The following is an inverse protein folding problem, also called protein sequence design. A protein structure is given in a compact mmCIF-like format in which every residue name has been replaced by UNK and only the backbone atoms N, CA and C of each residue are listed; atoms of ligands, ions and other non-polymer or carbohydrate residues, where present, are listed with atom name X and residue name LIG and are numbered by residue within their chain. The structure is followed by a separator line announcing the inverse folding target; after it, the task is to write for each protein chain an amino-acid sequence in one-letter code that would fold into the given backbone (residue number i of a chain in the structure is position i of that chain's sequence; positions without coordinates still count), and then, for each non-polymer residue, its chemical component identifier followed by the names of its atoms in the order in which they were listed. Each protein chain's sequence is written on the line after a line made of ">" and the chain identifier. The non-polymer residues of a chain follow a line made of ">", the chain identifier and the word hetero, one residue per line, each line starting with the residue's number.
data_IF_115805038601
#
_entry.id   IF_115805038601
#
_cell.length_a   1.000
_cell.length_b   1.000
_cell.length_c   1.000
_cell.angle_alpha   90.00
_cell.angle_beta   90.00
_cell.angle_gamma   90.00
#
_symmetry.space_group_name_H-M   'P 1'
#
loop_
_entity.id
_entity.type
_entity.pdbx_description
1 polymer ?
#
# COMPACT_ATOMS: atom_id res chain seq x y z
N UNK A 1 26.07 -42.00 56.06
CA UNK A 1 24.80 -42.92 55.38
C UNK A 1 24.59 -41.48 54.51
N UNK A 2 24.19 -41.31 53.51
CA UNK A 2 23.70 -40.36 52.99
C UNK A 2 22.29 -39.68 53.06
N UNK A 3 23.21 -37.93 53.37
CA UNK A 3 21.81 -36.90 53.58
C UNK A 3 21.62 -36.66 52.24
N UNK A 4 19.74 -36.59 51.58
CA UNK A 4 19.65 -35.80 50.08
C UNK A 4 18.93 -34.51 50.69
N UNK A 5 19.94 -34.12 49.62
CA UNK A 5 19.53 -32.78 48.94
C UNK A 5 18.08 -32.86 47.84
N UNK A 6 17.51 -31.88 48.29
CA UNK A 6 16.38 -31.07 46.81
C UNK A 6 16.86 -30.63 46.79
N UNK A 7 17.35 -30.13 45.62
CA UNK A 7 17.32 -28.72 44.51
C UNK A 7 16.00 -28.70 43.68
N UNK A 8 15.07 -27.54 43.89
CA UNK A 8 14.60 -27.04 43.01
C UNK A 8 15.42 -26.39 42.12
N UNK A 9 14.46 -26.84 40.37
CA UNK A 9 14.94 -25.69 39.42
C UNK A 9 13.97 -25.01 39.09
N UNK A 10 13.45 -23.73 39.34
CA UNK A 10 12.67 -22.79 38.86
C UNK A 10 13.31 -22.22 37.17
N UNK A 11 12.91 -23.58 36.14
CA UNK A 11 12.40 -23.25 34.89
C UNK A 11 12.32 -21.94 34.79
N UNK A 12 12.83 -20.52 34.55
CA UNK A 12 12.63 -19.26 33.65
C UNK A 12 12.40 -19.52 32.33
N UNK A 13 11.20 -19.43 31.83
CA UNK A 13 10.97 -19.41 30.16
C UNK A 13 11.49 -17.72 30.08
N UNK A 14 12.44 -17.80 29.39
CA UNK A 14 12.35 -16.61 28.44
C UNK A 14 11.62 -16.43 27.20
N UNK A 15 10.65 -15.70 27.14
CA UNK A 15 9.61 -15.47 26.08
C UNK A 15 10.44 -14.60 25.13
N UNK A 16 11.06 -15.32 23.83
CA UNK A 16 11.47 -14.47 22.89
C UNK A 16 10.00 -13.14 22.83
N UNK A 17 10.94 -11.84 23.04
CA UNK A 17 9.92 -10.90 22.11
C UNK A 17 10.27 -9.93 20.73
N UNK A 18 9.73 -11.32 19.87
CA UNK A 18 9.92 -10.92 18.58
C UNK A 18 9.10 -10.48 18.24
N UNK A 19 7.87 -9.34 17.86
CA UNK A 19 6.94 -8.60 17.26
C UNK A 19 6.70 -7.22 17.20
N UNK A 20 7.46 -6.60 17.29
CA UNK A 20 7.44 -5.03 16.94
C UNK A 20 9.20 -4.65 16.46
N UNK A 21 9.26 -5.47 15.17
CA UNK A 21 10.12 -5.43 14.11
C UNK A 21 9.13 -4.97 12.92
N UNK A 22 8.26 -4.17 13.37
CA UNK A 22 7.63 -3.84 12.28
C UNK A 22 8.04 -2.97 10.66
N UNK A 23 7.98 -3.58 9.85
CA UNK A 23 8.96 -3.70 9.04
C UNK A 23 9.13 -1.80 8.85
N UNK A 24 10.40 -1.03 9.23
CA UNK A 24 10.56 0.20 8.66
C UNK A 24 10.80 0.68 7.38
N UNK A 25 10.77 -0.31 6.37
CA UNK A 25 11.35 -0.42 5.36
C UNK A 25 9.94 -0.68 4.37
N UNK A 26 8.77 -1.08 5.12
CA UNK A 26 7.34 -0.97 4.36
C UNK A 26 6.77 0.53 4.92
N UNK A 27 7.10 1.06 5.65
CA UNK A 27 6.82 2.70 5.82
C UNK A 27 7.27 3.68 5.01
N UNK A 28 8.39 3.10 4.55
CA UNK A 28 9.46 4.19 3.40
C UNK A 28 8.47 3.61 1.78
N UNK A 29 8.22 2.35 1.85
CA UNK A 29 7.80 1.93 0.61
C UNK A 29 5.64 2.55 0.21
N UNK A 30 5.03 2.32 1.22
CA UNK A 30 3.58 3.00 1.23
C UNK A 30 3.84 4.07 0.98
N UNK A 31 3.31 4.25 -0.15
CA UNK A 31 3.52 6.26 -0.94
C UNK A 31 1.84 7.00 -0.81
N UNK A 32 0.54 5.93 0.13
CA UNK A 32 -0.63 6.59 0.30
C UNK A 32 -0.30 7.24 1.39
N UNK A 33 0.28 7.54 1.78
CA UNK A 33 0.82 8.71 3.05
C UNK A 33 1.42 9.81 1.97
N UNK A 34 2.04 9.59 0.93
CA UNK A 34 2.31 11.07 0.04
C UNK A 34 1.71 11.88 -0.32
N UNK A 35 0.73 11.34 -0.85
CA UNK A 35 -0.53 12.16 -1.56
C UNK A 35 -1.37 13.18 -0.55
N UNK A 36 -1.82 13.18 1.08
CA UNK A 36 -1.99 14.06 1.96
C UNK A 36 -0.78 14.77 2.72
N UNK A 37 0.09 14.52 2.66
CA UNK A 37 0.95 15.04 3.97
C UNK A 37 2.17 16.32 2.29
N UNK A 38 2.51 15.41 1.26
CA UNK A 38 3.06 16.57 0.70
C UNK A 38 2.97 17.87 -0.16
N UNK A 39 1.32 17.87 0.18
CA UNK A 39 0.34 19.25 -0.47
C UNK A 39 0.88 20.38 0.82
N UNK A 40 1.68 20.04 1.87
CA UNK A 40 1.47 21.43 2.46
C UNK A 40 3.46 21.78 2.40
N UNK A 41 4.30 21.29 1.95
CA UNK A 41 5.39 21.42 1.53
C UNK A 41 6.70 22.13 0.78
N UNK A 42 6.17 22.41 -0.61
CA UNK A 42 7.20 22.80 -1.49
C UNK A 42 5.88 23.70 -2.56
N UNK A 43 5.89 24.77 -2.83
CA UNK A 43 6.14 25.96 -3.03
C UNK A 43 7.51 26.82 -3.45
N UNK A 44 8.35 25.96 -4.96
CA UNK A 44 8.95 27.65 -5.46
C UNK A 44 9.64 26.97 -6.47
N UNK A 45 10.12 27.31 -7.75
CA UNK A 45 10.36 27.32 -8.72
C UNK A 45 10.50 26.50 -10.12
N UNK A 46 11.24 27.46 -10.92
CA UNK A 46 10.32 27.73 -12.89
C UNK A 46 11.31 26.79 -13.20
N UNK A 47 11.24 25.87 -14.42
CA UNK A 47 11.34 26.21 -16.03
C UNK A 47 12.29 25.47 -16.31
N UNK A 48 11.81 24.35 -17.27
CA UNK A 48 12.47 24.43 -19.05
C UNK A 48 11.86 23.30 -19.56
N UNK A 49 11.42 23.81 -20.98
CA UNK A 49 10.66 23.03 -22.08
C UNK A 49 11.90 21.75 -22.27
N UNK A 50 10.98 20.41 -22.69
CA UNK A 50 11.60 19.34 -23.74
C UNK A 50 10.48 18.98 -24.47
N UNK A 51 11.10 18.62 -26.04
CA UNK A 51 10.43 17.50 -27.12
C UNK A 51 9.91 16.59 -26.80
N UNK A 52 8.71 16.16 -27.89
CA UNK A 52 7.73 15.21 -27.95
C UNK A 52 8.28 13.94 -27.90
N UNK A 53 8.44 13.11 -26.30
CA UNK A 53 8.46 11.90 -26.13
C UNK A 53 7.28 11.23 -25.77
N UNK A 54 6.52 9.97 -25.32
CA UNK A 54 5.44 9.22 -25.03
C UNK A 54 5.59 9.95 -23.43
N UNK A 55 4.38 10.91 -23.22
CA UNK A 55 4.08 11.61 -22.33
C UNK A 55 4.20 10.92 -20.93
N UNK A 56 4.76 10.77 -20.08
CA UNK A 56 5.23 10.76 -19.03
C UNK A 56 5.56 12.21 -18.55
N UNK A 57 4.50 12.80 -18.38
CA UNK A 57 5.15 14.52 -17.84
C UNK A 57 5.60 14.40 -16.86
N UNK A 58 7.32 14.51 -17.12
CA UNK A 58 8.16 14.88 -15.96
C UNK A 58 7.71 16.67 -15.58
N UNK A 59 6.74 16.85 -14.36
CA UNK A 59 6.41 18.03 -13.94
C UNK A 59 7.91 18.26 -13.04
N UNK A 60 8.56 19.27 -13.00
CA UNK A 60 9.72 18.99 -12.03
C UNK A 60 10.47 17.83 -11.57
N UNK A 61 10.77 17.28 -12.54
CA UNK A 61 11.35 15.78 -12.05
C UNK A 61 10.71 14.50 -11.12
N UNK A 62 9.57 15.00 -10.62
CA UNK A 62 8.42 13.79 -10.59
C UNK A 62 8.07 13.16 -11.66
N UNK A 63 7.84 11.63 -11.71
CA UNK A 63 7.25 10.99 -12.27
C UNK A 63 5.74 10.96 -11.37
N UNK A 64 4.97 11.70 -12.54
CA UNK A 64 3.85 11.43 -12.52
C UNK A 64 2.72 10.35 -12.17
N UNK A 65 2.35 9.65 -11.44
CA UNK A 65 1.36 8.45 -10.79
C UNK A 65 -0.04 8.74 -12.27
N UNK A 66 -0.06 7.66 -12.76
CA UNK A 66 -1.69 7.49 -13.93
C UNK A 66 -2.28 6.69 -12.73
N UNK A 67 -3.47 7.95 -11.90
CA UNK A 67 -4.59 7.19 -11.31
C UNK A 67 -5.47 6.80 -12.08
N UNK A 68 -5.86 5.03 -12.09
CA UNK A 68 -6.91 4.49 -12.61
C UNK A 68 -7.43 3.77 -11.44
N UNK A 69 -8.49 3.20 -11.55
CA UNK A 69 -9.76 2.55 -11.02
C UNK A 69 -10.12 1.25 -11.58
N UNK A 70 -10.07 0.18 -11.21
CA UNK A 70 -10.64 -1.35 -11.49
C UNK A 70 -11.73 -1.60 -10.87
N UNK A 71 -12.55 -2.19 -12.08
CA UNK A 71 -13.90 -2.29 -11.80
C UNK A 71 -14.68 -3.46 -12.55
N UNK A 72 -15.74 -4.42 -11.71
CA UNK A 72 -16.68 -5.12 -12.78
C UNK A 72 -16.97 -4.69 -14.03
N UNK A 73 -16.93 -5.11 -15.19
CA UNK A 73 -17.66 -4.70 -16.15
C UNK A 73 -19.47 -4.40 -15.77
N UNK A 74 -19.81 -5.21 -15.13
CA UNK A 74 -20.93 -5.79 -15.15
C UNK A 74 -21.49 -4.83 -13.57
N UNK A 75 -20.68 -4.19 -13.29
CA UNK A 75 -21.05 -3.47 -11.90
C UNK A 75 -20.84 -4.50 -10.14
N UNK A 76 -20.66 -5.27 -10.34
CA UNK A 76 -21.05 -6.30 -9.43
C UNK A 76 -19.59 -6.23 -8.53
N UNK A 77 -19.18 -6.67 -7.67
CA UNK A 77 -18.28 -6.75 -6.83
C UNK A 77 -17.11 -7.36 -7.41
N UNK A 78 -15.82 -7.52 -7.37
CA UNK A 78 -14.91 -7.50 -7.95
C UNK A 78 -14.59 -9.21 -6.86
N UNK A 79 -15.11 -9.65 -5.92
CA UNK A 79 -15.02 -10.78 -4.85
C UNK A 79 -14.28 -10.82 -3.86
N UNK A 80 -14.66 -11.64 -3.36
CA UNK A 80 -13.89 -11.62 -1.48
C UNK A 80 -12.05 -11.36 -1.82
N UNK A 81 -11.82 -10.73 -0.83
CA UNK A 81 -9.98 -10.28 -1.02
C UNK A 81 -9.18 -11.30 -1.18
N UNK A 82 -9.80 -12.70 -0.67
CA UNK A 82 -8.34 -13.17 -1.12
C UNK A 82 -8.46 -13.80 -2.05
N UNK A 83 -9.69 -14.09 -3.13
CA UNK A 83 -9.43 -14.27 -4.73
C UNK A 83 -9.40 -12.98 -5.43
N UNK A 84 -9.48 -11.86 -4.92
CA UNK A 84 -9.21 -11.09 -5.67
C UNK A 84 -7.36 -10.80 -5.51
N UNK A 85 -6.80 -10.86 -4.51
CA UNK A 85 -5.34 -10.97 -4.36
C UNK A 85 -4.47 -12.22 -4.84
N UNK A 86 -5.15 -13.32 -5.18
CA UNK A 86 -5.52 -14.49 -6.09
C UNK A 86 -4.81 -14.33 -7.52
N UNK A 87 -6.23 -13.57 -7.78
CA UNK A 87 -6.09 -13.04 -9.67
C UNK A 87 -5.18 -11.76 -9.80
N UNK A 88 -4.80 -10.69 -8.89
CA UNK A 88 -3.69 -9.92 -8.76
C UNK A 88 -2.36 -10.60 -9.09
N UNK A 89 -1.99 -11.52 -8.11
CA UNK A 89 -1.11 -12.10 -7.81
C UNK A 89 -0.24 -13.39 -9.33
N UNK A 90 -1.33 -13.52 -9.60
CA UNK A 90 -1.40 -14.31 -11.50
C UNK A 90 -1.16 -13.49 -12.15
N UNK A 91 -1.88 -12.40 -12.11
CA UNK A 91 -1.45 -11.31 -12.91
C UNK A 91 0.04 -10.62 -13.32
N UNK A 92 0.32 -9.92 -11.81
CA UNK A 92 1.49 -9.06 -11.46
C UNK A 92 2.43 -10.37 -10.77
N UNK A 93 3.05 -11.34 -11.55
CA UNK A 93 4.04 -12.30 -10.61
C UNK A 93 5.15 -11.07 -9.93
N UNK A 94 4.90 -11.36 -8.49
CA UNK A 94 5.72 -10.87 -7.76
C UNK A 94 5.27 -9.41 -6.69
N UNK A 95 4.05 -9.02 -6.97
CA UNK A 95 3.24 -8.40 -6.49
C UNK A 95 3.55 -8.55 -4.56
N UNK A 96 3.28 -7.66 -3.98
CA UNK A 96 3.78 -7.93 -2.31
C UNK A 96 2.69 -7.29 -1.74
N UNK A 97 1.31 -8.23 -1.01
CA UNK A 97 0.47 -7.88 -0.26
C UNK A 97 0.65 -7.40 1.04
N UNK A 98 0.06 -6.06 1.40
CA UNK A 98 0.29 -5.72 2.90
C UNK A 98 -1.23 -5.24 3.28
N UNK A 99 -0.69 -4.35 4.96
CA UNK A 99 -2.19 -4.12 6.13
C UNK A 99 -1.64 -2.91 5.88
N UNK A 100 -2.40 -1.91 5.64
CA UNK A 100 -1.95 -0.52 6.49
C UNK A 100 -2.72 -0.03 7.61
N UNK A 101 -2.02 0.30 8.79
CA UNK A 101 -2.45 0.57 9.74
C UNK A 101 -3.22 1.64 10.02
N UNK A 102 -4.25 1.08 10.63
CA UNK A 102 -5.97 2.09 10.76
C UNK A 102 -5.27 3.42 11.28
N UNK A 103 -5.79 4.72 10.70
CA UNK A 103 -5.69 6.00 11.53
C UNK A 103 -5.42 6.13 12.98
N UNK A 104 -5.77 4.86 13.87
CA UNK A 104 -5.98 5.03 14.98
C UNK A 104 -4.23 4.55 15.75
N UNK A 105 -4.01 3.38 15.23
CA UNK A 105 -3.16 2.63 14.90
C UNK A 105 -1.75 3.95 14.37
N UNK A 106 -1.76 4.78 13.79
CA UNK A 106 -0.81 5.30 12.51
C UNK A 106 -0.68 6.22 13.96
N UNK A 107 -1.64 7.21 14.79
CA UNK A 107 -1.58 8.00 15.33
C UNK A 107 -0.80 7.87 17.38
N UNK A 108 -1.18 6.14 17.34
CA UNK A 108 -0.56 5.88 18.50
C UNK A 108 1.26 5.59 18.49
N UNK A 109 1.31 5.56 17.11
CA UNK A 109 2.91 5.14 16.50
C UNK A 109 4.03 6.37 15.94
N UNK A 110 2.80 7.59 16.10
CA UNK A 110 3.73 8.61 15.79
C UNK A 110 3.42 9.27 17.43
N UNK A 111 2.71 9.18 18.07
CA UNK A 111 2.39 9.88 19.52
C UNK A 111 3.89 9.17 20.42
N UNK A 112 3.92 7.61 20.21
CA UNK A 112 5.33 7.20 20.59
C UNK A 112 6.67 7.88 20.20
N UNK A 113 6.54 8.59 19.02
CA UNK A 113 7.51 9.44 18.70
C UNK A 113 7.39 10.87 19.27
N UNK A 114 7.04 11.46 19.45
CA UNK A 114 6.54 12.45 20.19
C UNK A 114 6.03 13.17 19.37
N UNK A 115 5.40 13.12 18.10
CA UNK A 115 4.53 13.49 16.76
C UNK A 115 2.86 14.03 17.46
N UNK A 116 2.64 14.75 17.76
CA UNK A 116 1.23 15.19 18.26
C UNK A 116 0.61 15.96 16.57
N UNK A 117 -0.42 15.02 16.02
CA UNK A 117 -1.54 15.51 15.27
C UNK A 117 -2.47 16.89 15.78
N UNK A 118 -2.68 18.22 15.20
CA UNK A 118 -3.68 18.95 14.96
C UNK A 118 -5.31 17.86 15.14
N UNK A 119 -5.68 18.49 16.20
CA UNK A 119 -7.31 18.10 16.29
C UNK A 119 -7.60 17.44 15.43
N UNK A 120 -8.16 18.32 13.90
CA UNK A 120 -8.59 18.46 12.65
C UNK A 120 -7.91 17.02 11.83
N UNK A 121 -6.48 16.61 11.90
CA UNK A 121 -6.19 15.88 11.29
C UNK A 121 -6.31 14.18 12.09
N UNK A 122 -6.08 14.23 13.60
CA UNK A 122 -6.13 13.22 14.31
C UNK A 122 -7.86 12.91 14.10
N UNK A 123 -9.24 13.72 14.40
CA UNK A 123 -10.33 13.38 13.68
C UNK A 123 -10.48 12.80 12.43
N UNK A 124 -9.61 12.77 11.55
CA UNK A 124 -9.73 12.23 10.04
C UNK A 124 -9.23 10.92 10.39
N UNK A 125 -8.11 11.11 10.93
CA UNK A 125 -7.85 9.63 10.95
C UNK A 125 -8.22 8.46 12.33
N UNK A 126 -8.83 9.05 13.34
CA UNK A 126 -9.59 8.04 13.94
C UNK A 126 -10.39 7.30 13.11
N UNK A 127 -11.10 8.16 12.19
CA UNK A 127 -12.24 7.23 11.01
C UNK A 127 -11.69 6.22 10.29
N UNK A 128 -10.40 6.42 9.84
CA UNK A 128 -9.61 5.53 9.10
C UNK A 128 -9.74 4.28 9.28
N UNK A 129 -10.09 3.16 8.57
CA UNK A 129 -10.23 1.90 8.99
C UNK A 129 -8.75 1.41 8.37
N UNK A 130 -8.33 0.33 8.53
CA UNK A 130 -7.05 -0.41 8.20
C UNK A 130 -7.14 -0.74 6.88
N UNK A 131 -6.48 -0.65 5.88
CA UNK A 131 -6.72 -0.60 4.33
C UNK A 131 -6.01 -1.87 4.03
N UNK A 132 -6.54 -3.03 2.78
CA UNK A 132 -5.75 -3.97 2.38
C UNK A 132 -5.08 -3.37 1.03
N UNK A 133 -3.76 -3.20 0.90
CA UNK A 133 -2.75 -2.37 -0.27
C UNK A 133 -2.72 -3.95 -1.04
N UNK A 134 -1.63 -3.28 -2.08
CA UNK A 134 -0.34 -4.56 -2.76
C UNK A 134 0.65 -3.62 -3.48
N UNK A 135 1.72 -3.86 -3.77
CA UNK A 135 3.08 -2.75 -4.76
C UNK A 135 3.12 -4.23 -5.08
N UNK A 136 3.49 -3.88 -6.93
CA UNK A 136 4.26 -4.51 -7.91
C UNK A 136 5.23 -3.01 -8.15
N UNK A 137 6.52 -3.92 -8.48
CA UNK A 137 7.96 -3.17 -9.16
C UNK A 137 8.35 -4.02 -10.05
N UNK A 138 7.90 -3.81 -11.73
CA UNK A 138 8.61 -3.99 -12.72
C UNK A 138 9.46 -3.38 -13.23
N UNK A 139 10.12 -3.91 -14.48
CA UNK A 139 11.19 -2.89 -15.11
C UNK A 139 10.78 -1.74 -15.95
N UNK A 140 9.63 -1.75 -16.53
CA UNK A 140 9.37 -0.72 -17.14
C UNK A 140 8.06 0.12 -16.35
N UNK A 141 7.08 -0.55 -15.16
CA UNK A 141 6.65 0.33 -14.38
C UNK A 141 6.43 -0.39 -13.34
N UNK A 142 6.02 0.44 -12.24
CA UNK A 142 5.31 0.00 -11.04
C UNK A 142 3.92 0.43 -10.76
N UNK A 143 3.38 -0.23 -9.90
CA UNK A 143 1.74 -0.27 -9.22
C UNK A 143 1.49 -0.23 -8.56
N UNK A 144 0.91 0.76 -8.04
CA UNK A 144 -0.02 0.38 -5.88
C UNK A 144 -1.27 0.41 -6.53
N UNK A 145 -1.57 -0.80 -5.59
CA UNK A 145 -3.16 -0.96 -5.51
C UNK A 145 -4.01 -1.06 -4.33
N UNK A 146 -4.55 0.19 -3.88
CA UNK A 146 -5.27 0.23 -2.64
C UNK A 146 -6.87 -0.84 -2.83
N UNK A 147 -7.15 -1.72 -2.09
CA UNK A 147 -8.07 -2.78 -2.28
C UNK A 147 -8.96 -2.43 -1.03
N UNK A 148 -8.81 -1.66 -0.21
CA UNK A 148 -9.72 -0.88 0.93
C UNK A 148 -9.84 -2.32 1.88
N UNK A 149 -11.18 -1.80 3.02
CA UNK A 149 -11.01 -2.09 4.36
C UNK A 149 -12.03 -3.53 4.13
N UNK A 150 -12.58 -4.13 3.50
CA UNK A 150 -13.79 -4.78 3.44
C UNK A 150 -13.48 -5.99 2.70
N UNK A 151 -13.93 -7.16 3.62
CA UNK A 151 -13.48 -8.78 2.92
C UNK A 151 -14.37 -9.08 1.14
N UNK A 152 -15.17 -7.72 0.71
CA UNK A 152 -15.75 -8.03 -0.33
C UNK A 152 -15.22 -6.73 -1.21
N UNK A 153 -14.52 -6.84 -2.12
CA UNK A 153 -13.32 -5.83 -2.64
C UNK A 153 -14.98 -5.45 -3.84
N UNK A 154 -15.20 -4.11 -4.27
CA UNK A 154 -15.98 -3.36 -4.96
C UNK A 154 -15.04 -2.87 -6.11
N UNK A 155 -14.26 -2.20 -5.67
CA UNK A 155 -13.43 -1.29 -6.68
C UNK A 155 -11.93 -1.88 -6.03
N UNK A 156 -10.90 -1.40 -7.12
CA UNK A 156 -9.13 -1.41 -6.61
C UNK A 156 -8.83 0.14 -7.12
N UNK A 157 -8.25 1.12 -5.99
CA UNK A 157 -7.36 2.25 -6.58
C UNK A 157 -6.01 1.79 -7.16
N UNK A 158 -5.61 2.17 -7.93
CA UNK A 158 -4.22 2.28 -8.93
C UNK A 158 -3.64 3.04 -9.22
N UNK A 159 -2.34 3.20 -8.70
CA UNK A 159 -1.39 4.14 -9.01
C UNK A 159 -0.49 3.47 -10.18
N UNK A 160 -0.63 3.89 -11.46
CA UNK A 160 0.97 3.55 -12.44
C UNK A 160 2.14 4.60 -12.39
N UNK A 161 3.44 4.14 -11.92
CA UNK A 161 4.21 4.80 -12.28
C UNK A 161 4.93 3.80 -13.61
N UNK A 162 5.89 5.45 -14.36
CA UNK A 162 6.95 4.61 -14.90
C UNK A 162 5.64 4.84 -16.70
N UNK A 163 6.56 3.46 -17.33
CA UNK A 163 5.90 3.22 -18.95
C UNK A 163 4.58 2.63 -18.71
N UNK A 164 3.50 3.47 -18.70
CA UNK A 164 2.25 2.89 -18.49
C UNK A 164 1.47 1.98 -19.92
N UNK A 165 1.95 2.12 -20.65
CA UNK A 165 1.85 1.33 -22.04
C UNK A 165 2.58 -0.11 -21.65
N UNK A 166 3.49 -0.45 -21.37
CA UNK A 166 3.89 -1.37 -20.84
C UNK A 166 3.09 -2.50 -19.41
N UNK A 167 2.32 -1.48 -19.15
CA UNK A 167 1.06 -2.60 -18.07
C UNK A 167 -0.14 -2.82 -19.22
N UNK A 168 -0.35 -2.70 -20.20
CA UNK A 168 -1.87 -2.42 -20.90
C UNK A 168 -1.92 -4.59 -20.82
N UNK A 169 -0.93 -4.90 -21.22
CA UNK A 169 -0.97 -6.82 -21.60
C UNK A 169 -1.72 -6.83 -20.29
N UNK A 170 -1.14 -6.77 -19.23
CA UNK A 170 -1.50 -6.86 -17.66
C UNK A 170 -2.89 -6.86 -17.26
N UNK A 171 -3.49 -5.72 -17.84
CA UNK A 171 -4.82 -5.25 -17.31
C UNK A 171 -5.90 -5.78 -18.39
N UNK A 172 -5.15 -6.02 -19.83
CA UNK A 172 -5.63 -6.79 -20.98
C UNK A 172 -6.07 -7.88 -20.34
N UNK A 173 -5.17 -8.88 -19.60
CA UNK A 173 -5.55 -10.14 -18.72
C UNK A 173 -6.33 -10.38 -18.25
N UNK A 174 -6.77 -9.25 -16.83
CA UNK A 174 -7.92 -9.13 -16.02
C UNK A 174 -8.97 -9.23 -16.74
N UNK A 175 -9.25 -8.14 -17.44
CA UNK A 175 -10.52 -7.73 -18.48
C UNK A 175 -10.96 -9.16 -19.07
N UNK A 176 -10.13 -9.63 -19.47
CA UNK A 176 -10.35 -11.08 -20.43
C UNK A 176 -10.99 -12.17 -19.52
N UNK A 177 -10.10 -12.64 -18.31
CA UNK A 177 -10.43 -13.78 -17.32
C UNK A 177 -11.19 -13.25 -16.35
N UNK A 178 -11.11 -12.15 -15.87
CA UNK A 178 -12.20 -12.20 -14.89
C UNK A 178 -12.81 -10.42 -15.33
N UNK A 179 -13.21 -10.18 -16.47
CA UNK A 179 -14.12 -9.42 -16.95
C UNK A 179 -13.82 -7.78 -16.15
N UNK A 180 -12.73 -7.72 -15.58
CA UNK A 180 -12.20 -6.49 -14.56
C UNK A 180 -11.79 -5.27 -15.64
N UNK A 181 -12.53 -4.27 -15.72
CA UNK A 181 -12.12 -2.79 -16.61
C UNK A 181 -11.44 -1.93 -15.87
N UNK A 182 -10.75 -1.23 -16.71
CA UNK A 182 -9.66 0.12 -16.08
C UNK A 182 -10.76 1.08 -16.64
N UNK A 183 -11.19 2.33 -15.71
CA UNK A 183 -11.51 3.23 -16.00
C UNK A 183 -10.63 5.20 -15.16
N UNK A 184 -10.24 5.67 -15.76
CA UNK A 184 -9.23 6.95 -15.22
C UNK A 184 -9.97 7.35 -14.01
N UNK A 185 -9.00 7.48 -13.13
CA UNK A 185 -10.12 8.06 -11.44
C UNK A 185 -10.39 9.46 -11.91
#
# INVERSE_FOLDING_TARGET
>A
MSSSGHFRLSTICYAEHSSLDFDIAWWRRASYVRNFIFLFLNASSEGKRIRKRSSTRLVRGYTMGLDIVIKRADGLPLGPLAEVQQALAATFPGIVFGQEPSGAEKIRAAEAKGIIFPDVIRQQFETAPAHHAGDYEGPDFSAQFGLGAGEMIQTIDVVLYGTTAASEPMFAYLKKNYGWVTTPS
#
